data_IF_543860892256
#
_entry.id   IF_543860892256
#
_cell.length_a   1.000
_cell.length_b   1.000
_cell.length_c   1.000
_cell.angle_alpha   90.00
_cell.angle_beta   90.00
_cell.angle_gamma   90.00
#
_symmetry.space_group_name_H-M   'P 1'
#
loop_
_entity.id
_entity.type
_entity.pdbx_description
1 polymer ?
#
# COMPACT_ATOMS: atom_id res chain seq x y z
N UNK A 1 -0.43 -14.26 -5.66
CA UNK A 1 -0.65 -12.62 -6.43
C UNK A 1 -1.18 -11.99 -5.23
N UNK A 2 0.01 -10.44 -4.97
CA UNK A 2 0.11 -9.35 -4.27
C UNK A 2 -1.29 -8.77 -5.00
N UNK A 3 -1.88 -7.92 -4.16
CA UNK A 3 -2.81 -6.67 -4.89
C UNK A 3 -2.38 -5.45 -3.88
N UNK A 4 -2.70 -4.61 -4.36
CA UNK A 4 -2.81 -3.46 -3.56
C UNK A 4 -3.48 -2.11 -4.71
N UNK A 5 -4.86 -1.96 -4.31
CA UNK A 5 -5.67 -1.01 -4.67
C UNK A 5 -5.67 0.46 -3.57
N UNK A 6 -5.09 1.28 -4.51
CA UNK A 6 -5.09 2.60 -3.96
C UNK A 6 -6.43 3.48 -4.46
N UNK A 7 -7.29 3.96 -3.35
CA UNK A 7 -8.24 5.09 -3.96
C UNK A 7 -7.81 6.23 -3.69
N UNK A 8 -7.93 6.95 -4.83
CA UNK A 8 -8.70 8.43 -4.97
C UNK A 8 -9.77 8.98 -4.80
N UNK A 9 -10.06 10.18 -4.22
CA UNK A 9 -11.01 11.33 -4.35
C UNK A 9 -11.40 12.44 -4.88
N UNK A 10 -11.45 13.01 -6.04
CA UNK A 10 -10.51 14.02 -6.52
C UNK A 10 -9.25 13.45 -6.81
N UNK A 11 -8.39 14.73 -6.14
CA UNK A 11 -6.72 14.83 -6.67
C UNK A 11 -6.11 13.79 -5.19
N UNK A 12 -7.23 13.78 -3.98
CA UNK A 12 -6.87 13.15 -2.73
C UNK A 12 -6.64 11.75 -2.76
N UNK A 13 -5.86 11.39 -1.79
CA UNK A 13 -6.05 9.68 -1.44
C UNK A 13 -6.63 9.70 -0.42
N UNK A 14 -7.64 8.54 -0.43
CA UNK A 14 -8.69 8.39 0.48
C UNK A 14 -8.47 7.03 0.70
N UNK A 15 -8.07 5.73 0.44
CA UNK A 15 -7.69 4.88 1.27
C UNK A 15 -6.83 4.18 0.30
N UNK A 16 -5.99 3.33 1.12
CA UNK A 16 -5.65 1.77 0.76
C UNK A 16 -5.40 0.28 1.32
N UNK A 17 -5.99 -0.01 0.38
CA UNK A 17 -5.97 -1.90 0.44
C UNK A 17 -4.83 -2.75 0.05
N UNK A 18 -4.07 -3.77 0.79
CA UNK A 18 -2.77 -4.50 0.50
C UNK A 18 -4.16 -5.91 1.00
N UNK A 19 -3.81 -6.90 -0.04
CA UNK A 19 -4.24 -8.53 -0.26
C UNK A 19 -3.29 -9.34 -0.77
N UNK A 20 -3.21 -10.66 -0.53
CA UNK A 20 -2.44 -12.02 -1.09
C UNK A 20 -1.14 -11.72 -0.31
N UNK A 21 -0.31 -11.43 0.45
CA UNK A 21 1.06 -11.39 0.78
C UNK A 21 1.70 -12.39 2.00
N UNK A 22 -0.10 -13.38 2.41
CA UNK A 22 0.73 -13.98 2.62
C UNK A 22 -0.41 -15.39 2.56
N UNK A 23 0.02 -15.98 0.96
CA UNK A 23 -0.59 -16.89 0.47
C UNK A 23 0.45 -18.08 0.78
N UNK A 24 0.24 -18.86 1.15
CA UNK A 24 0.78 -20.12 0.95
C UNK A 24 1.56 -20.77 0.01
N UNK A 25 1.32 -20.82 -1.53
CA UNK A 25 1.67 -20.71 -2.49
C UNK A 25 3.05 -20.15 -3.11
N UNK A 26 3.09 -18.73 -2.02
CA UNK A 26 4.53 -18.03 -2.08
C UNK A 26 5.43 -18.25 -1.42
N UNK A 27 5.07 -19.73 -0.44
CA UNK A 27 6.17 -19.71 0.84
C UNK A 27 5.66 -19.27 2.44
N UNK A 28 6.09 -19.99 3.27
CA UNK A 28 5.49 -19.60 4.63
C UNK A 28 5.78 -17.88 4.83
N UNK A 29 4.76 -17.27 5.39
CA UNK A 29 4.57 -16.35 5.96
C UNK A 29 6.16 -15.43 6.44
N UNK A 30 7.37 -14.68 5.63
CA UNK A 30 8.41 -14.17 6.13
C UNK A 30 9.39 -15.23 5.27
N UNK A 31 8.92 -16.18 4.48
CA UNK A 31 9.74 -16.94 3.67
C UNK A 31 9.92 -16.21 2.12
N UNK A 32 8.94 -15.62 1.82
CA UNK A 32 8.54 -14.72 0.68
C UNK A 32 9.33 -13.56 0.39
N UNK A 33 10.48 -13.08 0.66
CA UNK A 33 10.99 -11.98 -0.01
C UNK A 33 10.27 -10.99 -0.46
N UNK A 34 9.08 -11.31 -1.88
CA UNK A 34 8.76 -10.20 -2.17
C UNK A 34 7.41 -9.77 -0.90
N UNK A 35 6.73 -10.94 -0.27
CA UNK A 35 5.64 -10.67 0.42
C UNK A 35 6.25 -9.68 1.60
N UNK A 36 7.51 -9.99 2.13
CA UNK A 36 8.22 -9.06 3.59
C UNK A 36 8.20 -7.85 2.60
N UNK A 37 8.73 -7.50 1.15
CA UNK A 37 8.75 -6.13 1.21
C UNK A 37 8.09 -5.05 0.78
N UNK A 38 6.66 -5.98 0.21
CA UNK A 38 5.33 -5.28 -0.03
C UNK A 38 4.65 -4.83 1.56
N UNK A 39 5.04 -5.68 2.57
CA UNK A 39 4.11 -5.44 3.83
C UNK A 39 4.94 -4.19 4.54
N UNK A 40 5.92 -4.24 4.36
CA UNK A 40 7.48 -3.33 5.25
C UNK A 40 6.61 -2.01 4.65
N UNK A 41 6.56 -2.01 3.12
CA UNK A 41 6.36 -0.86 2.44
C UNK A 41 4.80 -0.01 2.85
N UNK A 42 3.71 -0.63 2.81
CA UNK A 42 2.45 -0.80 3.12
C UNK A 42 2.12 -0.28 4.96
N UNK A 43 2.71 -0.95 5.74
CA UNK A 43 2.50 -1.46 7.26
C UNK A 43 3.48 0.23 7.43
N UNK A 44 4.14 0.29 6.95
CA UNK A 44 4.99 1.41 7.36
C UNK A 44 4.60 2.79 7.01
N UNK A 45 3.77 2.55 5.71
CA UNK A 45 2.69 3.96 5.78
C UNK A 45 2.05 4.12 6.36
N UNK A 46 1.13 3.36 6.58
CA UNK A 46 -0.01 3.33 7.51
C UNK A 46 0.28 3.56 9.18
N UNK A 47 1.40 2.95 9.65
CA UNK A 47 1.81 3.48 10.76
C UNK A 47 2.53 4.76 10.93
N UNK A 48 3.00 5.45 9.33
CA UNK A 48 3.61 6.95 10.00
C UNK A 48 1.85 7.60 9.91
N UNK A 49 1.36 7.26 9.16
CA UNK A 49 0.08 8.04 8.75
C UNK A 49 -0.78 8.15 10.67
N UNK A 50 -0.54 6.98 10.71
CA UNK A 50 -1.61 6.92 12.49
C UNK A 50 -0.74 7.54 13.03
N UNK A 51 0.55 7.62 13.44
CA UNK A 51 1.51 8.53 14.12
C UNK A 51 1.16 9.36 14.08
N UNK A 52 0.54 10.31 12.85
CA UNK A 52 0.53 11.74 12.31
C UNK A 52 -0.72 12.26 12.62
N UNK A 53 -2.00 11.46 13.01
CA UNK A 53 -3.29 11.74 13.04
C UNK A 53 -4.22 11.36 11.51
N UNK A 54 -3.41 10.87 10.87
CA UNK A 54 -4.26 11.03 9.18
C UNK A 54 -4.97 10.25 8.84
N UNK A 55 -4.90 8.97 9.57
CA UNK A 55 -5.96 7.81 9.17
C UNK A 55 -6.31 7.13 10.28
N UNK A 56 -7.60 6.54 9.74
CA UNK A 56 -8.32 5.64 10.55
C UNK A 56 -7.52 4.32 11.06
N UNK A 57 -7.71 3.50 12.15
CA UNK A 57 -7.36 2.35 12.59
C UNK A 57 -7.46 1.13 11.73
N UNK A 58 -6.66 0.77 11.20
CA UNK A 58 -6.41 -0.07 9.79
C UNK A 58 -7.27 -1.98 10.05
N UNK A 59 -8.16 -2.23 9.12
CA UNK A 59 -8.13 -3.42 9.47
C UNK A 59 -7.56 -4.23 9.24
N UNK A 60 -6.85 -5.65 9.72
CA UNK A 60 -6.02 -6.20 9.42
C UNK A 60 -6.56 -7.97 10.11
N UNK A 61 -6.22 -8.41 8.50
CA UNK A 61 -6.16 -10.03 8.83
C UNK A 61 -5.12 -10.74 8.34
N UNK A 62 -5.15 -12.32 8.32
CA UNK A 62 -4.11 -12.93 7.52
C UNK A 62 -3.63 -12.40 6.20
N UNK A 63 -3.12 -11.93 5.70
CA UNK A 63 -2.50 -11.20 4.51
C UNK A 63 -3.67 -10.02 3.80
N UNK A 64 -3.96 -9.66 4.60
CA UNK A 64 -4.68 -8.79 4.55
C UNK A 64 -4.80 -7.28 5.48
N UNK A 65 -4.37 -5.94 4.95
CA UNK A 65 -4.40 -4.76 5.41
C UNK A 65 -5.35 -3.51 4.59
N UNK A 66 -5.92 -3.22 5.59
CA UNK A 66 -6.96 -1.85 4.65
C UNK A 66 -7.16 -0.30 5.94
N UNK A 67 -6.92 0.52 5.25
CA UNK A 67 -7.05 1.97 6.27
C UNK A 67 -7.48 3.13 5.05
N UNK A 68 -8.67 3.97 6.25
CA UNK A 68 -8.93 5.02 5.36
C UNK A 68 -7.92 6.35 5.59
N UNK A 69 -7.68 7.55 5.00
CA UNK A 69 -7.60 8.60 5.31
C UNK A 69 -8.54 9.03 5.71
N UNK A 70 -8.28 10.03 6.53
CA UNK A 70 -8.83 11.25 7.32
C UNK A 70 -9.05 12.30 5.77
N UNK A 71 -10.36 12.85 6.09
CA UNK A 71 -11.08 13.58 4.97
C UNK A 71 -9.72 15.17 5.30
N UNK A 72 -8.96 15.23 4.84
CA UNK A 72 -7.82 15.98 4.03
C UNK A 72 -6.88 16.70 3.05
N UNK A 73 -7.96 17.84 2.67
CA UNK A 73 -7.48 18.18 1.41
C UNK A 73 -6.44 18.90 1.03
N UNK A 74 -5.64 18.43 -0.28
CA UNK A 74 -4.03 19.13 -0.50
C UNK A 74 -3.15 18.65 0.88
N UNK A 75 -2.93 17.94 1.70
CA UNK A 75 -2.16 17.64 2.58
C UNK A 75 -0.53 16.58 2.17
N UNK A 76 -0.15 17.58 1.75
CA UNK A 76 1.69 17.14 1.48
C UNK A 76 1.76 16.13 1.79
N UNK A 77 1.69 16.20 3.25
CA UNK A 77 2.25 14.73 4.06
C UNK A 77 1.54 13.62 3.99
N UNK A 78 0.32 13.43 3.25
CA UNK A 78 -0.36 12.18 2.97
C UNK A 78 0.09 12.21 1.72
N UNK A 79 0.02 13.33 0.65
CA UNK A 79 0.73 12.45 -0.58
C UNK A 79 1.98 12.13 -1.02
N UNK A 80 2.65 13.18 -0.31
CA UNK A 80 4.84 12.54 -0.66
C UNK A 80 4.73 11.32 0.37
N UNK A 81 3.73 10.75 0.99
CA UNK A 81 4.17 9.52 2.04
C UNK A 81 3.68 8.20 1.32
N UNK A 82 2.41 8.30 0.31
CA UNK A 82 1.74 7.42 -0.44
C UNK A 82 2.52 7.39 -2.12
N UNK A 83 3.20 8.53 -2.44
CA UNK A 83 4.32 8.56 -3.45
C UNK A 83 5.40 8.28 -3.48
N UNK A 84 5.67 7.93 -2.34
CA UNK A 84 7.29 7.65 -1.83
C UNK A 84 6.67 6.06 -1.56
N UNK A 85 6.17 5.39 -1.09
CA UNK A 85 5.18 4.10 -0.92
C UNK A 85 4.87 3.32 -2.37
N UNK A 86 3.71 4.30 -3.48
CA UNK A 86 3.61 3.82 -4.74
C UNK A 86 4.95 3.90 -5.36
N UNK A 87 5.80 4.72 -5.84
CA UNK A 87 7.61 4.51 -6.32
C UNK A 87 7.92 2.78 -5.78
N UNK A 88 8.22 2.91 -4.43
CA UNK A 88 8.29 1.48 -4.19
C UNK A 88 7.81 0.52 -4.77
N UNK A 89 6.42 0.47 -5.09
CA UNK A 89 5.41 -0.81 -5.04
C UNK A 89 5.78 -0.81 -6.87
N UNK A 90 5.61 0.11 -7.70
CA UNK A 90 6.20 0.28 -8.77
C UNK A 90 7.12 -0.43 -9.44
N UNK A 91 8.56 -0.18 -8.10
CA UNK A 91 9.34 -1.03 -8.44
C UNK A 91 9.60 -2.47 -7.95
N UNK A 92 8.92 -2.75 -7.42
CA UNK A 92 8.88 -4.02 -7.51
C UNK A 92 7.54 -4.80 -8.33
N UNK A 93 6.53 -4.32 -9.11
CA UNK A 93 6.18 -4.53 -9.85
C UNK A 93 6.79 -4.72 -10.96
N UNK A 94 7.60 -3.73 -11.46
CA UNK A 94 8.59 -3.70 -12.46
C UNK A 94 9.66 -5.17 -12.42
N UNK A 95 10.13 -5.40 -11.45
CA UNK A 95 10.79 -6.59 -11.29
C UNK A 95 9.54 -7.83 -11.16
N UNK A 96 8.68 -8.30 -10.80
CA UNK A 96 7.83 -9.26 -10.35
C UNK A 96 6.32 -9.03 -11.24
N UNK A 97 6.26 -8.88 -12.61
CA UNK A 97 4.88 -8.20 -12.97
C UNK A 97 3.81 -9.08 -12.91
N UNK A 98 3.71 -11.19 -12.30
CA UNK A 98 3.27 -11.82 -12.93
C UNK A 98 2.70 -11.85 -11.05
N UNK A 99 3.41 -10.96 -10.34
CA UNK A 99 3.26 -11.60 -8.74
C UNK A 99 2.65 -10.82 -7.65
N UNK A 100 2.23 -8.93 -8.38
CA UNK A 100 2.14 -7.94 -7.91
C UNK A 100 0.78 -7.09 -8.48
N UNK A 101 -0.29 -6.78 -8.76
CA UNK A 101 -1.39 -6.02 -9.35
C UNK A 101 -1.72 -4.68 -8.38
N UNK A 102 -0.82 -3.59 -9.33
CA UNK A 102 -1.60 -2.17 -8.77
C UNK A 102 -2.82 -1.75 -9.25
N UNK A 103 -3.59 -1.35 -8.45
CA UNK A 103 -5.14 -0.95 -8.88
C UNK A 103 -4.98 0.50 -8.47
N UNK A 104 -5.83 0.98 -9.16
CA UNK A 104 -6.43 2.70 -8.75
C UNK A 104 -4.95 3.90 -8.61
N UNK A 105 -4.15 2.93 -9.72
CA UNK A 105 -2.80 4.27 -9.06
C UNK A 105 -2.86 5.19 -10.64
N UNK A 106 -2.52 6.50 -10.12
CA UNK A 106 -2.18 7.32 -11.37
C UNK A 106 -1.15 7.18 -12.15
N UNK A 107 -1.34 7.00 -13.52
CA UNK A 107 -0.51 6.40 -14.41
C UNK A 107 0.89 7.27 -14.92
N UNK A 108 1.22 8.33 -14.08
CA UNK A 108 2.65 8.84 -14.24
C UNK A 108 2.84 9.29 -12.43
N UNK A 109 4.17 9.12 -12.50
CA UNK A 109 4.58 9.69 -11.24
C UNK A 109 6.29 9.44 -10.81
N UNK A 110 7.18 10.25 -11.62
CA UNK A 110 8.74 10.37 -12.39
C UNK A 110 8.73 8.81 -13.21
#
# INVERSE_FOLDING_TARGET
MIRVRITLQGESYSSLESEGHSSASLGKKGENLLCSAVSVLVQTLYLFLLQSGKVKPAEIRDGYLRFEVLPSENDALIHTSFDLVLSGLKNLKRQYPKEIELIGVPENGT
#
